data_IF_327575495664
#
_entry.id   IF_327575495664
#
_cell.length_a   1.000
_cell.length_b   1.000
_cell.length_c   1.000
_cell.angle_alpha   90.00
_cell.angle_beta   90.00
_cell.angle_gamma   90.00
#
_symmetry.space_group_name_H-M   'P 1'
#
loop_
_entity.id
_entity.type
_entity.pdbx_description
1 polymer ?
#
# COMPACT_ATOMS: atom_id res chain seq x y z
N UNK A 1 10.21 -24.93 26.46
CA UNK A 1 9.12 -24.97 24.88
C UNK A 1 9.35 -23.53 24.57
N UNK A 2 9.93 -23.15 23.49
CA UNK A 2 9.93 -21.62 23.10
C UNK A 2 8.64 -21.05 22.25
N UNK A 3 8.54 -20.27 22.94
CA UNK A 3 7.24 -19.43 22.16
C UNK A 3 7.47 -18.84 21.43
N UNK A 4 6.67 -19.20 20.64
CA UNK A 4 6.36 -19.08 18.86
C UNK A 4 5.68 -17.98 19.29
N UNK A 5 6.38 -16.58 19.19
CA UNK A 5 5.82 -14.96 19.75
C UNK A 5 4.89 -15.17 18.50
N UNK A 6 3.29 -14.31 19.00
CA UNK A 6 2.44 -13.74 18.36
C UNK A 6 3.05 -12.77 17.43
N UNK A 7 2.71 -12.13 16.82
CA UNK A 7 3.17 -10.86 16.36
C UNK A 7 1.97 -9.59 15.68
N UNK A 8 2.06 -8.26 16.38
CA UNK A 8 1.08 -7.89 16.06
C UNK A 8 1.69 -6.55 14.98
N UNK A 9 0.89 -6.30 13.94
CA UNK A 9 1.17 -5.71 13.04
C UNK A 9 -0.11 -5.01 12.10
N UNK A 10 0.08 -3.94 11.24
CA UNK A 10 -0.87 -3.83 9.81
C UNK A 10 0.06 -4.40 8.58
N UNK A 11 -0.99 -4.97 8.61
CA UNK A 11 -0.84 -6.20 7.12
C UNK A 11 -1.27 -5.84 5.95
N UNK A 12 -0.65 -5.96 4.85
CA UNK A 12 -1.68 -5.87 3.52
C UNK A 12 -1.97 -7.43 2.83
N UNK A 13 -3.11 -7.71 2.38
CA UNK A 13 -3.66 -9.12 2.50
C UNK A 13 -2.96 -9.03 0.98
N UNK A 14 -1.73 -10.01 0.64
CA UNK A 14 -0.95 -9.89 -0.96
C UNK A 14 -1.65 -10.70 -2.09
N UNK A 15 -2.23 -11.80 -1.35
CA UNK A 15 -2.60 -12.55 -2.06
C UNK A 15 -3.98 -13.33 -0.89
N UNK A 16 -5.14 -13.81 -1.75
CA UNK A 16 -6.27 -14.92 -0.71
C UNK A 16 -6.82 -15.53 -2.00
N UNK A 17 -7.08 -16.85 -1.09
CA UNK A 17 -7.66 -17.90 -1.75
C UNK A 17 -8.72 -18.35 -0.57
N UNK A 18 -10.09 -19.08 -1.05
CA UNK A 18 -10.77 -19.65 -0.62
C UNK A 18 -9.92 -20.40 0.81
N UNK A 19 -8.82 -20.96 0.87
CA UNK A 19 -8.47 -21.71 1.73
C UNK A 19 -6.94 -21.01 2.71
N UNK A 20 -6.30 -20.11 2.02
CA UNK A 20 -5.41 -19.65 2.75
C UNK A 20 -4.97 -18.38 2.12
N UNK A 21 -4.42 -17.31 3.12
CA UNK A 21 -4.16 -15.88 2.64
C UNK A 21 -2.78 -15.91 2.90
N UNK A 22 -2.14 -14.60 2.15
CA UNK A 22 -0.98 -14.14 2.43
C UNK A 22 -1.01 -12.48 2.45
N UNK A 23 -0.37 -12.90 4.11
CA UNK A 23 -0.10 -11.21 4.68
C UNK A 23 1.05 -10.84 4.74
N UNK A 24 1.74 -9.63 4.12
CA UNK A 24 2.50 -8.70 4.23
C UNK A 24 2.51 -7.63 5.12
N UNK A 25 3.87 -7.55 6.24
CA UNK A 25 3.59 -6.65 7.10
C UNK A 25 4.44 -5.57 6.21
N UNK A 26 3.30 -4.36 6.25
CA UNK A 26 3.76 -3.08 5.86
C UNK A 26 4.88 -1.91 6.05
N UNK A 27 5.34 -2.56 7.06
CA UNK A 27 6.45 -2.01 8.18
C UNK A 27 7.74 -2.31 7.82
N UNK A 28 7.90 -3.67 7.81
CA UNK A 28 9.46 -4.60 7.65
C UNK A 28 9.25 -5.66 6.11
N UNK A 29 8.26 -5.43 5.54
CA UNK A 29 7.94 -6.55 4.62
C UNK A 29 8.23 -8.30 4.87
N UNK A 30 7.64 -8.55 5.84
CA UNK A 30 7.79 -9.46 6.18
C UNK A 30 6.64 -10.31 5.88
N UNK A 31 6.79 -11.55 4.95
CA UNK A 31 5.94 -12.20 4.87
C UNK A 31 5.20 -13.34 5.73
N UNK A 32 3.76 -13.66 5.88
CA UNK A 32 3.47 -14.33 6.57
C UNK A 32 2.17 -15.04 5.96
N UNK A 33 2.50 -16.52 5.83
CA UNK A 33 0.99 -17.38 5.04
C UNK A 33 0.02 -17.60 6.23
N UNK A 34 -1.21 -17.65 6.35
CA UNK A 34 -2.31 -18.26 6.82
C UNK A 34 -2.56 -19.47 6.39
N UNK A 35 -2.48 -20.48 7.58
CA UNK A 35 -3.33 -21.92 7.42
C UNK A 35 -4.59 -21.76 6.92
N UNK A 36 -5.80 -20.86 7.03
CA UNK A 36 -6.61 -20.71 6.70
C UNK A 36 -7.16 -19.17 6.31
N UNK A 37 -8.14 -19.56 5.61
CA UNK A 37 -8.49 -17.44 5.15
C UNK A 37 -10.02 -17.48 6.21
N UNK A 38 -9.78 -16.42 6.70
CA UNK A 38 -11.07 -15.79 7.98
C UNK A 38 -11.51 -15.40 6.82
N UNK A 39 -11.60 -15.37 5.37
CA UNK A 39 -12.89 -14.56 4.99
C UNK A 39 -12.09 -13.04 4.27
N UNK A 40 -10.70 -13.07 4.17
CA UNK A 40 -9.69 -11.68 3.66
C UNK A 40 -9.53 -12.13 2.06
N UNK A 41 -9.79 -10.59 1.21
CA UNK A 41 -9.49 -10.65 -0.09
C UNK A 41 -8.42 -9.49 -0.27
N UNK A 42 -7.74 -10.11 -1.27
CA UNK A 42 -6.34 -9.71 -1.91
C UNK A 42 -6.53 -7.67 -1.96
N UNK A 43 -5.96 -7.39 -1.54
CA UNK A 43 -5.88 -5.81 -1.13
C UNK A 43 -6.41 -5.19 -0.22
N UNK A 44 -6.93 -6.18 0.59
CA UNK A 44 -7.38 -5.79 2.17
C UNK A 44 -6.06 -5.32 3.04
N UNK A 45 -6.35 -4.57 4.38
CA UNK A 45 -5.61 -4.22 4.86
C UNK A 45 -6.13 -4.34 6.26
N UNK A 46 -5.30 -4.52 7.23
CA UNK A 46 -5.30 -5.23 8.26
C UNK A 46 -4.64 -5.00 9.74
N UNK A 47 -5.37 -3.67 10.42
CA UNK A 47 -4.39 -4.16 11.74
C UNK A 47 -4.71 -5.53 12.70
N UNK A 48 -3.89 -6.37 12.67
CA UNK A 48 -4.47 -7.75 13.36
C UNK A 48 -2.99 -7.86 14.05
N UNK A 49 -3.44 -9.07 14.76
CA UNK A 49 -2.02 -10.12 15.64
C UNK A 49 -2.25 -11.18 15.09
N UNK A 50 -1.38 -11.64 14.42
CA UNK A 50 -1.12 -13.48 14.15
C UNK A 50 -0.08 -14.41 15.14
N UNK A 51 -0.40 -15.29 15.54
CA UNK A 51 0.24 -16.67 16.09
C UNK A 51 0.78 -17.60 14.93
N UNK A 52 1.81 -18.02 14.78
CA UNK A 52 2.21 -19.74 13.89
C UNK A 52 1.99 -20.39 14.74
N UNK A 53 1.33 -21.30 13.85
CA UNK A 53 0.71 -23.03 13.92
C UNK A 53 1.83 -23.39 14.60
N UNK A 54 1.13 -24.63 15.52
CA UNK A 54 2.39 -25.50 16.11
C UNK A 54 2.47 -27.02 14.82
N UNK A 55 3.49 -27.71 15.33
CA UNK A 55 4.82 -27.31 15.88
C UNK A 55 5.77 -26.89 14.74
N UNK A 56 5.66 -26.81 13.36
CA UNK A 56 6.23 -26.61 12.38
C UNK A 56 6.37 -24.85 12.54
N UNK A 57 5.55 -24.16 12.94
CA UNK A 57 6.01 -22.55 13.28
C UNK A 57 6.01 -21.81 11.61
N UNK A 58 5.49 -22.33 10.89
CA UNK A 58 5.45 -22.05 8.98
C UNK A 58 4.38 -21.44 8.38
N UNK A 59 3.39 -21.94 9.16
CA UNK A 59 1.99 -21.00 8.47
C UNK A 59 1.20 -20.44 10.28
N UNK A 60 0.29 -19.32 9.82
CA UNK A 60 -0.01 -18.82 10.97
C UNK A 60 -1.61 -18.55 10.90
N UNK A 61 -2.09 -18.25 12.64
CA UNK A 61 -3.75 -18.31 12.45
C UNK A 61 -3.84 -16.72 12.60
N UNK A 62 -4.66 -16.24 12.20
CA UNK A 62 -5.25 -14.77 12.78
C UNK A 62 -5.60 -14.40 14.14
N UNK A 63 -5.05 -14.12 15.18
CA UNK A 63 -5.81 -13.80 16.57
C UNK A 63 -6.44 -13.22 17.03
N UNK A 64 -6.32 -12.03 16.54
CA UNK A 64 -7.39 -10.56 16.73
C UNK A 64 -6.92 -9.94 15.36
N UNK A 65 -8.32 -9.45 15.00
CA UNK A 65 -8.61 -8.05 14.44
C UNK A 65 -8.60 -6.79 14.72
N UNK A 66 -8.23 -5.94 15.19
CA UNK A 66 -8.51 -4.52 15.29
C UNK A 66 -9.23 -4.00 14.48
N UNK A 67 -8.57 -3.96 13.01
CA UNK A 67 -9.10 -3.12 12.07
C UNK A 67 -8.83 -3.88 10.54
N UNK A 68 -10.36 -3.67 10.12
CA UNK A 68 -10.34 -4.41 9.00
C UNK A 68 -10.60 -3.82 7.72
N UNK A 69 -10.15 -2.82 6.94
CA UNK A 69 -9.94 -2.05 5.98
C UNK A 69 -9.45 -1.82 4.18
N UNK A 70 -9.99 -0.95 3.60
CA UNK A 70 -9.65 -1.22 1.98
C UNK A 70 -9.38 0.01 1.93
N UNK A 71 -8.36 0.47 1.28
CA UNK A 71 -7.82 1.84 0.74
C UNK A 71 -8.30 1.92 -0.68
N UNK A 72 -9.02 2.89 -0.92
CA UNK A 72 -9.22 3.25 -2.46
C UNK A 72 -8.27 4.01 -3.15
N UNK A 73 -7.98 3.46 -4.10
CA UNK A 73 -6.94 4.42 -4.97
C UNK A 73 -7.45 4.98 -6.29
N UNK A 74 -7.27 6.14 -5.94
CA UNK A 74 -8.77 7.13 -7.22
C UNK A 74 -8.16 7.95 -8.50
N UNK A 75 -8.39 7.57 -9.24
CA UNK A 75 -7.60 8.97 -10.12
C UNK A 75 -8.82 9.88 -10.29
N UNK A 76 -8.16 11.47 -9.84
CA UNK A 76 -9.02 12.87 -9.74
C UNK A 76 -8.86 12.97 -11.43
N UNK A 77 -10.12 14.00 -12.06
CA UNK A 77 -9.74 14.87 -12.94
C UNK A 77 -8.85 16.32 -12.04
N UNK A 78 -8.63 16.42 -10.88
CA UNK A 78 -8.09 17.51 -10.74
C UNK A 78 -6.42 17.48 -11.17
N UNK A 79 -6.28 18.90 -11.83
CA UNK A 79 -5.28 19.14 -12.18
C UNK A 79 -4.07 19.11 -10.98
N UNK A 80 -2.85 18.48 -11.02
CA UNK A 80 -1.70 18.50 -9.64
C UNK A 80 -1.51 19.89 -8.94
N UNK A 81 -1.51 19.61 -8.06
CA UNK A 81 -1.12 20.98 -6.69
C UNK A 81 0.13 22.12 -7.42
N UNK A 82 0.28 23.19 -7.52
CA UNK A 82 1.33 23.42 -7.68
C UNK A 82 2.82 22.39 -7.26
N UNK A 83 2.94 22.52 -5.79
CA UNK A 83 3.74 21.98 -5.02
C UNK A 83 4.49 20.51 -5.89
N UNK A 84 2.93 19.54 -6.83
CA UNK A 84 3.89 18.74 -7.39
C UNK A 84 4.31 19.02 -8.51
N UNK A 85 3.65 20.11 -9.58
CA UNK A 85 4.52 20.56 -10.50
C UNK A 85 6.15 21.18 -10.57
N UNK A 86 5.94 21.80 -9.10
CA UNK A 86 7.50 22.52 -8.67
C UNK A 86 8.41 21.00 -8.30
N UNK A 87 7.81 20.08 -7.96
CA UNK A 87 8.99 18.37 -7.64
C UNK A 87 9.22 18.31 -9.24
N UNK A 88 8.31 18.58 -10.13
CA UNK A 88 8.31 17.29 -11.65
C UNK A 88 8.90 18.24 -12.48
N UNK A 89 9.21 19.40 -12.10
CA UNK A 89 10.09 20.90 -13.04
C UNK A 89 11.18 20.23 -13.34
N UNK A 90 11.90 19.77 -11.88
CA UNK A 90 13.51 19.74 -11.86
C UNK A 90 13.40 17.58 -11.64
N UNK A 91 13.18 17.08 -12.02
CA UNK A 91 12.59 15.63 -12.10
C UNK A 91 13.17 14.91 -13.16
N UNK A 92 14.61 14.35 -13.38
CA UNK A 92 14.80 13.94 -14.57
C UNK A 92 13.41 12.74 -14.90
N UNK A 93 13.33 12.21 -16.35
CA UNK A 93 12.22 11.06 -16.90
C UNK A 93 12.86 9.94 -16.27
N UNK A 94 11.76 9.26 -15.61
CA UNK A 94 11.94 7.94 -15.32
C UNK A 94 12.41 8.28 -13.46
N UNK A 95 12.19 9.07 -13.22
CA UNK A 95 12.64 9.26 -11.39
C UNK A 95 11.25 9.67 -10.63
N UNK A 96 11.61 9.62 -9.53
CA UNK A 96 10.40 9.40 -8.68
C UNK A 96 10.87 10.72 -7.07
N UNK A 97 10.47 11.84 -7.30
CA UNK A 97 10.23 12.68 -6.01
C UNK A 97 9.61 12.39 -4.99
N UNK A 98 9.57 12.13 -3.46
CA UNK A 98 8.77 12.37 -2.76
C UNK A 98 8.51 13.36 -2.09
N UNK A 99 7.56 14.16 -0.96
CA UNK A 99 7.35 14.73 -0.22
C UNK A 99 6.36 14.64 1.07
N UNK A 100 6.87 15.16 1.87
CA UNK A 100 5.62 15.17 2.55
C UNK A 100 4.94 16.03 2.74
N UNK A 101 3.22 16.11 3.00
CA UNK A 101 2.30 17.20 3.17
C UNK A 101 2.49 18.08 4.64
N UNK A 102 2.14 19.14 4.41
CA UNK A 102 1.88 19.51 5.74
C UNK A 102 0.73 19.24 6.30
N UNK A 103 0.47 18.41 7.63
CA UNK A 103 -0.22 17.80 8.17
C UNK A 103 0.18 15.80 8.26
N UNK A 104 -0.72 15.19 7.73
CA UNK A 104 -0.71 13.57 7.42
C UNK A 104 -0.77 13.48 6.26
N UNK A 105 0.14 12.52 5.46
CA UNK A 105 0.18 11.98 4.38
C UNK A 105 1.67 12.59 3.25
N UNK A 106 1.70 12.08 2.24
CA UNK A 106 2.58 12.64 1.11
C UNK A 106 2.21 12.23 0.31
N UNK A 107 3.26 13.45 -0.74
CA UNK A 107 3.03 13.27 -1.92
C UNK A 107 4.08 12.13 -3.18
N UNK A 108 3.87 11.72 -4.10
CA UNK A 108 4.89 11.20 -5.00
C UNK A 108 4.76 11.64 -6.01
N UNK A 109 5.86 12.26 -6.83
CA UNK A 109 5.63 12.62 -8.48
C UNK A 109 6.49 11.77 -8.94
N UNK A 110 6.16 10.69 -10.07
CA UNK A 110 6.66 10.35 -11.39
C UNK A 110 6.89 10.93 -12.21
N UNK A 111 8.27 11.18 -12.74
CA UNK A 111 8.39 11.72 -14.31
C UNK A 111 8.07 10.13 -15.20
N UNK A 112 7.24 10.52 -15.99
CA UNK A 112 7.27 9.33 -17.16
C UNK A 112 7.23 9.99 -18.37
N UNK A 113 7.17 11.07 -19.10
CA UNK A 113 7.01 11.51 -19.97
C UNK A 113 5.57 11.89 -20.66
N UNK A 114 5.52 12.55 -21.76
CA UNK A 114 3.69 12.77 -21.90
C UNK A 114 3.32 11.79 -22.74
N UNK A 115 3.99 10.88 -23.79
CA UNK A 115 3.28 9.40 -24.24
C UNK A 115 3.07 8.42 -22.96
N UNK A 116 3.71 8.08 -21.86
CA UNK A 116 3.53 6.87 -20.66
C UNK A 116 2.34 7.64 -19.49
N UNK A 117 1.89 8.71 -19.71
CA UNK A 117 0.80 8.97 -18.74
C UNK A 117 -0.19 8.28 -18.09
N UNK A 118 -0.97 8.01 -19.38
CA UNK A 118 -1.91 7.07 -18.65
C UNK A 118 -1.78 5.92 -18.33
N UNK A 119 -0.62 5.00 -19.50
CA UNK A 119 -0.26 3.92 -18.56
C UNK A 119 0.22 3.88 -17.11
N UNK A 120 0.85 5.06 -16.91
CA UNK A 120 1.34 5.25 -15.56
C UNK A 120 0.39 5.67 -14.40
N UNK A 121 -1.02 6.15 -15.08
CA UNK A 121 -1.60 6.21 -14.18
C UNK A 121 -2.44 5.03 -13.69
N UNK A 122 -2.47 4.07 -14.92
CA UNK A 122 -3.29 2.43 -14.84
C UNK A 122 -2.19 2.02 -13.58
N UNK A 123 -0.94 1.73 -14.10
CA UNK A 123 -0.08 1.06 -13.46
C UNK A 123 0.21 0.95 -12.01
N UNK A 124 0.09 2.65 -11.30
CA UNK A 124 -0.52 2.97 -10.09
C UNK A 124 -1.60 2.80 -9.21
N UNK A 125 -2.82 2.67 -9.80
CA UNK A 125 -4.10 2.39 -9.72
C UNK A 125 -4.82 0.70 -9.23
N UNK A 126 -3.30 0.31 -10.31
CA UNK A 126 -3.28 -1.71 -9.81
C UNK A 126 -2.66 -1.81 -9.11
N UNK A 127 -1.39 -1.10 -7.99
CA UNK A 127 -0.27 -1.54 -7.71
C UNK A 127 -0.56 -1.78 -6.10
N UNK A 128 -0.32 -2.92 -5.34
CA UNK A 128 -0.35 -3.27 -4.51
C UNK A 128 0.67 -2.67 -3.68
N UNK A 129 1.90 -1.79 -4.33
CA UNK A 129 2.67 -0.80 -3.31
C UNK A 129 2.00 -0.27 -2.87
N UNK A 130 1.49 0.49 -3.60
CA UNK A 130 0.58 2.13 -3.49
C UNK A 130 -0.34 1.90 -2.37
N UNK A 131 -1.37 1.05 -2.29
CA UNK A 131 -1.78 0.68 -0.95
C UNK A 131 -1.13 -0.01 0.33
N UNK A 132 -0.17 -0.90 0.45
CA UNK A 132 0.36 -1.34 1.21
C UNK A 132 1.55 0.17 1.70
N UNK A 133 1.89 1.38 0.95
CA UNK A 133 2.52 2.74 1.61
C UNK A 133 1.46 3.14 2.10
N UNK A 134 0.37 3.29 1.62
CA UNK A 134 -0.85 4.07 2.20
C UNK A 134 -0.97 3.32 3.77
N UNK A 135 -0.81 2.08 3.85
CA UNK A 135 -1.39 1.22 4.96
C UNK A 135 -0.03 1.85 6.10
N UNK A 136 0.90 1.77 5.49
CA UNK A 136 2.37 2.02 6.41
C UNK A 136 2.33 3.28 6.95
N UNK A 137 1.58 4.45 6.38
CA UNK A 137 1.48 5.83 6.86
C UNK A 137 0.20 5.83 7.50
N UNK A 138 -0.76 5.05 7.34
CA UNK A 138 -1.57 5.20 8.30
C UNK A 138 -2.81 6.03 7.75
N UNK A 139 -3.03 6.50 6.38
CA UNK A 139 -4.15 6.95 5.84
C UNK A 139 -4.74 5.80 5.18
N UNK A 140 -6.19 6.85 4.55
CA UNK A 140 -7.18 5.61 4.30
C UNK A 140 -7.53 5.90 2.73
N UNK A 141 -7.36 6.75 1.69
CA UNK A 141 -7.29 6.83 0.65
C UNK A 141 -6.23 7.32 -0.33
N UNK A 142 -5.98 6.79 -1.53
CA UNK A 142 -4.84 7.39 -2.21
C UNK A 142 -5.62 8.02 -3.70
N UNK A 143 -5.27 9.31 -3.89
CA UNK A 143 -5.65 9.84 -5.12
C UNK A 143 -4.35 10.22 -6.20
N UNK A 144 -4.32 9.57 -7.46
CA UNK A 144 -3.63 9.65 -8.18
C UNK A 144 -4.35 10.86 -9.47
N UNK A 145 -3.03 11.58 -9.80
CA UNK A 145 -3.12 12.52 -10.84
C UNK A 145 -2.45 12.81 -11.95
N UNK A 146 -3.10 13.32 -12.97
CA UNK A 146 -2.12 13.51 -14.40
C UNK A 146 -1.68 14.75 -14.45
N UNK A 147 -0.02 14.99 -14.73
CA UNK A 147 -0.05 15.98 -15.51
C UNK A 147 0.45 16.04 -16.77
N UNK A 148 1.30 16.80 -17.57
CA UNK A 148 1.76 16.85 -19.17
C UNK A 148 2.60 15.84 -19.06
N UNK A 149 3.27 15.36 -18.45
CA UNK A 149 4.39 14.32 -18.68
C UNK A 149 4.85 13.37 -17.34
N UNK A 150 4.58 13.91 -16.02
CA UNK A 150 4.29 13.42 -14.73
C UNK A 150 2.91 12.82 -14.17
N UNK A 151 3.11 12.06 -13.27
CA UNK A 151 2.00 12.10 -12.24
C UNK A 151 2.15 12.08 -10.94
N UNK A 152 1.16 12.53 -10.20
CA UNK A 152 1.28 12.75 -8.73
C UNK A 152 0.13 11.74 -7.79
N UNK A 153 0.74 10.55 -7.01
CA UNK A 153 -0.22 10.09 -6.43
C UNK A 153 0.11 10.87 -4.82
N UNK A 154 -1.10 11.07 -4.16
CA UNK A 154 -1.28 11.67 -3.00
C UNK A 154 -2.14 10.71 -1.95
N UNK A 155 -1.01 10.57 -1.27
CA UNK A 155 -1.39 9.98 -0.04
C UNK A 155 -2.62 10.86 1.13
N UNK A 156 -3.82 10.95 1.51
CA UNK A 156 -4.62 11.70 1.82
C UNK A 156 -5.44 10.82 2.95
N UNK A 157 -5.33 11.51 4.25
CA UNK A 157 -6.10 11.08 5.47
C UNK A 157 -8.07 11.21 5.21
#
# INVERSE_FOLDING_TARGET
>A
MTDARSKTATFFVSDASEDSAILTDVSDAQVHTLSENPGLSAGDVLDATITPDPPMHVTYSVASVAEHTQIPVTVSDETPTPNARDLAADLPRGELATAERAGVGEIHVLSVGADNVSDAVDDVVADDQTVSRAARIGINRVEVRAGADFISVRYLP
#
